data_IF_297765525861
#
_entry.id   IF_297765525861
#
_cell.length_a   1.000
_cell.length_b   1.000
_cell.length_c   1.000
_cell.angle_alpha   90.00
_cell.angle_beta   90.00
_cell.angle_gamma   90.00
#
_symmetry.space_group_name_H-M   'P 1'
#
loop_
_entity.id
_entity.type
_entity.pdbx_description
1 polymer ?
#
# COMPACT_ATOMS: atom_id res chain seq x y z
N UNK A 1 -0.54 -2.17 5.26
CA UNK A 1 0.34 -1.26 5.32
C UNK A 1 -0.75 -0.15 6.62
N UNK A 2 -2.21 -0.38 6.48
CA UNK A 2 -3.01 0.90 7.54
C UNK A 2 -3.37 -0.18 8.62
N UNK A 3 -2.33 -0.81 9.35
CA UNK A 3 -2.80 -1.98 9.85
C UNK A 3 -1.47 -1.43 10.83
N UNK A 4 -2.12 -2.10 12.94
CA UNK A 4 -1.78 -2.11 13.74
C UNK A 4 0.20 -2.68 13.86
N UNK A 5 -0.36 -4.13 13.43
CA UNK A 5 0.90 -4.86 12.92
C UNK A 5 1.82 -3.54 12.42
N UNK A 6 1.47 -3.06 11.42
CA UNK A 6 2.41 -2.60 10.23
C UNK A 6 3.17 -1.19 10.83
N UNK A 7 1.84 -0.79 12.10
CA UNK A 7 2.69 0.64 12.01
C UNK A 7 3.48 0.33 13.77
N UNK A 8 3.79 -1.19 14.06
CA UNK A 8 4.90 -1.51 15.50
C UNK A 8 5.82 -1.63 14.34
N UNK A 9 5.99 -2.44 13.41
CA UNK A 9 7.21 -2.55 12.47
C UNK A 9 7.53 -1.27 11.71
N UNK A 10 7.10 -0.53 11.89
CA UNK A 10 7.46 0.97 11.60
C UNK A 10 8.13 1.46 12.69
N UNK A 11 7.74 1.87 13.81
CA UNK A 11 8.38 2.16 15.11
C UNK A 11 9.87 1.43 15.54
N UNK A 12 10.01 -0.04 14.75
CA UNK A 12 11.14 -0.63 14.98
C UNK A 12 12.20 -0.09 14.43
N UNK A 13 11.84 0.27 12.99
CA UNK A 13 12.74 0.70 12.23
C UNK A 13 12.50 2.62 11.95
N UNK A 14 12.49 3.28 13.28
CA UNK A 14 12.85 4.48 13.45
C UNK A 14 11.49 5.65 12.85
N UNK A 15 10.71 5.42 12.44
CA UNK A 15 9.52 6.15 12.61
C UNK A 15 8.33 6.63 13.87
N UNK A 16 8.16 7.18 13.76
CA UNK A 16 7.06 7.72 14.82
C UNK A 16 5.43 7.84 14.03
N UNK A 17 4.83 6.60 14.50
CA UNK A 17 3.41 6.19 14.17
C UNK A 17 1.93 6.98 14.96
N UNK A 18 1.29 7.32 14.23
CA UNK A 18 0.01 7.68 14.92
C UNK A 18 -1.14 7.34 13.82
N UNK A 19 -2.33 7.18 14.72
CA UNK A 19 -3.37 6.65 14.05
C UNK A 19 -4.51 7.91 14.01
N UNK A 20 -4.94 8.21 13.21
CA UNK A 20 -6.24 8.96 13.28
C UNK A 20 -7.55 8.17 12.72
N UNK A 21 -8.50 8.58 13.80
CA UNK A 21 -9.80 8.76 13.55
C UNK A 21 -10.57 10.06 12.95
N UNK A 22 -11.51 9.75 11.95
CA UNK A 22 -12.39 11.18 11.55
C UNK A 22 -13.59 10.34 11.68
N UNK A 23 -14.49 11.36 12.44
CA UNK A 23 -15.57 11.35 12.62
C UNK A 23 -16.55 12.28 12.71
N UNK A 24 -17.31 12.05 12.02
CA UNK A 24 -18.94 12.13 11.83
C UNK A 24 -19.23 13.27 13.21
N UNK A 25 -20.41 14.72 12.66
CA UNK A 25 -20.85 15.25 14.03
C UNK A 25 -21.66 13.85 14.85
N UNK A 26 -22.30 13.26 14.53
CA UNK A 26 -22.93 12.17 15.42
C UNK A 26 -21.94 11.18 16.26
N UNK A 27 -20.85 11.33 15.88
CA UNK A 27 -19.57 10.54 16.21
C UNK A 27 -19.06 9.39 15.91
N UNK A 28 -19.94 8.85 14.84
CA UNK A 28 -18.83 7.60 13.96
C UNK A 28 -18.01 7.59 13.17
N UNK A 29 -17.43 6.85 13.57
CA UNK A 29 -16.17 6.87 12.81
C UNK A 29 -16.69 6.43 11.38
N UNK A 30 -15.59 7.49 10.51
CA UNK A 30 -16.24 7.76 8.87
C UNK A 30 -15.45 7.53 7.90
N UNK A 31 -13.89 7.16 8.64
CA UNK A 31 -12.70 7.21 8.08
C UNK A 31 -11.25 6.96 9.03
N UNK A 32 -10.26 6.36 8.89
CA UNK A 32 -9.09 6.10 9.42
C UNK A 32 -7.82 6.28 8.57
N UNK A 33 -6.79 6.62 8.91
CA UNK A 33 -5.25 6.45 8.53
C UNK A 33 -4.52 6.05 10.13
N UNK A 34 -3.11 5.48 9.29
CA UNK A 34 -2.03 5.32 10.06
C UNK A 34 -0.97 6.17 9.11
N UNK A 35 -0.94 7.57 9.79
CA UNK A 35 0.30 8.51 9.55
C UNK A 35 1.76 8.15 9.77
N UNK A 36 3.03 7.81 9.03
CA UNK A 36 4.17 7.10 9.64
C UNK A 36 5.02 8.57 9.48
N UNK A 37 5.71 9.40 10.23
CA UNK A 37 6.54 10.80 10.19
C UNK A 37 7.88 10.03 10.65
N UNK A 38 8.49 10.93 10.24
CA UNK A 38 10.47 11.54 10.53
C UNK A 38 10.27 12.70 10.78
N UNK A 39 11.76 13.12 11.36
CA UNK A 39 12.05 14.28 11.20
C UNK A 39 13.26 14.55 9.98
N UNK A 40 12.94 16.13 9.52
CA UNK A 40 13.48 16.05 8.10
C UNK A 40 15.14 17.32 8.84
N UNK A 41 14.72 17.77 9.10
CA UNK A 41 15.88 19.35 10.29
C UNK A 41 15.38 19.91 11.50
N UNK A 42 16.29 19.83 11.81
CA UNK A 42 15.54 20.87 13.12
C UNK A 42 14.33 20.35 13.84
N UNK A 43 13.58 21.07 13.71
CA UNK A 43 11.83 20.86 14.59
C UNK A 43 10.90 20.22 13.71
N UNK A 44 11.56 20.72 12.30
CA UNK A 44 10.50 20.13 10.97
C UNK A 44 10.29 18.98 11.07
N UNK A 45 9.36 18.18 10.35
CA UNK A 45 8.82 16.86 10.12
C UNK A 45 8.34 16.53 8.36
N UNK A 46 8.35 15.37 8.74
CA UNK A 46 6.70 14.71 7.10
C UNK A 46 6.20 13.70 7.62
N UNK A 47 5.10 13.71 7.20
CA UNK A 47 3.94 12.34 7.22
C UNK A 47 3.62 11.82 6.09
N UNK A 48 4.13 10.58 6.32
CA UNK A 48 3.40 9.60 5.22
C UNK A 48 2.37 8.63 5.43
N UNK A 49 0.95 8.58 4.57
CA UNK A 49 -0.03 7.80 4.86
C UNK A 49 0.28 6.60 3.52
N UNK A 50 0.28 5.77 3.96
CA UNK A 50 0.76 4.35 2.78
C UNK A 50 -0.79 3.75 2.90
N UNK A 51 -1.38 3.61 1.49
CA UNK A 51 -2.47 3.46 0.93
C UNK A 51 -3.67 3.82 2.30
N UNK A 52 -3.03 5.32 2.70
CA UNK A 52 -4.37 6.39 3.26
C UNK A 52 -4.72 7.38 2.86
N UNK A 53 -5.34 7.61 2.55
CA UNK A 53 -6.81 7.37 4.13
C UNK A 53 -7.89 6.40 3.43
N UNK A 54 -8.10 5.81 4.55
CA UNK A 54 -9.30 4.95 4.55
C UNK A 54 -10.31 5.37 4.34
N UNK A 55 -11.32 6.18 3.77
CA UNK A 55 -12.14 7.11 3.67
C UNK A 55 -12.97 7.55 2.04
N UNK A 56 -13.91 8.18 2.10
CA UNK A 56 -14.46 8.06 1.05
C UNK A 56 -13.99 9.30 0.18
N UNK A 57 -13.12 8.59 -0.98
CA UNK A 57 -12.39 9.67 -1.67
C UNK A 57 -13.43 10.58 -2.89
N UNK A 58 -14.99 10.05 -2.76
CA UNK A 58 -16.24 10.57 -3.75
C UNK A 58 -17.07 11.58 -3.30
N UNK A 59 -17.05 12.03 -1.85
CA UNK A 59 -17.32 13.21 -0.78
C UNK A 59 -16.80 14.05 -1.13
N UNK A 60 -17.01 15.47 -1.54
CA UNK A 60 -16.37 16.41 -1.66
C UNK A 60 -16.07 17.16 -0.27
N UNK A 61 -17.26 17.26 0.45
CA UNK A 61 -17.44 17.66 1.26
C UNK A 61 -16.44 17.46 3.19
N UNK A 62 -16.45 16.03 2.75
CA UNK A 62 -15.81 15.21 3.44
C UNK A 62 -14.50 15.49 3.31
N UNK A 63 -13.83 15.52 2.26
CA UNK A 63 -12.88 15.52 1.71
C UNK A 63 -12.04 17.26 2.05
N UNK A 64 -13.13 17.62 2.01
CA UNK A 64 -12.64 19.49 2.12
C UNK A 64 -12.59 19.57 3.66
N UNK A 65 -13.74 19.28 4.27
CA UNK A 65 -13.55 19.23 6.01
C UNK A 65 -12.70 18.44 6.55
N UNK A 66 -11.68 17.34 6.06
CA UNK A 66 -10.65 16.53 6.40
C UNK A 66 -9.45 17.59 5.85
N UNK A 67 -9.61 18.09 4.94
CA UNK A 67 -8.02 18.97 4.44
C UNK A 67 -7.86 19.54 5.26
N UNK A 68 -8.74 20.36 5.72
CA UNK A 68 -8.40 21.87 6.82
C UNK A 68 -8.35 21.30 8.30
N UNK A 69 -8.98 20.54 8.60
CA UNK A 69 -8.66 19.65 9.97
C UNK A 69 -7.43 19.55 9.85
N UNK A 70 -7.03 18.28 9.32
CA UNK A 70 -5.58 18.02 8.67
C UNK A 70 -4.04 19.02 9.06
N UNK A 71 -4.37 20.12 8.72
CA UNK A 71 -3.80 21.03 7.95
C UNK A 71 -3.43 21.88 8.75
N UNK A 72 -4.47 22.10 9.75
CA UNK A 72 -4.32 22.87 11.17
C UNK A 72 -3.76 22.25 12.24
N UNK A 73 -4.05 20.85 12.27
CA UNK A 73 -3.12 19.68 13.28
C UNK A 73 -1.84 19.67 12.84
N UNK A 74 -1.79 19.58 11.29
CA UNK A 74 -0.17 19.37 11.24
C UNK A 74 0.79 20.41 11.41
N UNK A 75 0.09 21.54 10.61
CA UNK A 75 0.86 23.13 11.31
C UNK A 75 1.23 23.24 12.33
N UNK A 76 0.43 22.99 13.36
CA UNK A 76 0.70 22.53 15.10
C UNK A 76 1.91 22.14 15.26
N UNK A 77 1.64 20.93 14.82
CA UNK A 77 2.61 20.07 15.25
C UNK A 77 4.10 19.90 13.87
N UNK A 78 4.38 21.09 13.54
CA UNK A 78 5.55 21.55 12.54
C UNK A 78 5.69 20.17 11.49
N UNK A 79 4.95 19.82 10.66
CA UNK A 79 4.84 18.60 9.79
C UNK A 79 4.79 20.21 8.36
N UNK A 80 6.04 20.20 7.97
CA UNK A 80 5.74 20.63 6.43
C UNK A 80 5.26 20.18 5.04
N UNK A 81 4.76 18.74 5.10
CA UNK A 81 3.87 18.65 4.22
C UNK A 81 3.25 17.22 4.58
N UNK A 82 2.41 16.67 3.86
CA UNK A 82 2.04 15.03 4.36
C UNK A 82 1.66 14.64 2.84
N UNK A 83 2.33 13.35 2.46
CA UNK A 83 2.32 12.58 1.59
C UNK A 83 1.31 11.81 1.60
N UNK A 84 0.48 11.64 0.66
CA UNK A 84 -0.22 10.53 0.87
C UNK A 84 -0.98 9.29 -0.25
N UNK A 85 -0.86 8.22 -0.48
CA UNK A 85 -0.44 6.99 -1.65
C UNK A 85 -2.23 6.57 -1.72
N UNK A 86 -3.26 7.14 -2.08
CA UNK A 86 -4.38 6.44 -1.59
C UNK A 86 -5.03 5.13 -2.62
N UNK A 87 -5.58 3.96 -1.74
CA UNK A 87 -5.87 3.03 -3.27
C UNK A 87 -7.03 3.34 -3.84
N UNK A 88 -6.67 4.15 -4.91
CA UNK A 88 -8.03 4.44 -5.88
C UNK A 88 -7.84 3.37 -7.36
N UNK A 89 -8.78 2.57 -7.59
CA UNK A 89 -8.90 1.45 -8.84
C UNK A 89 -9.08 2.46 -9.67
N UNK A 90 -7.85 2.48 -10.76
CA UNK A 90 -8.25 3.66 -11.80
C UNK A 90 -9.27 2.33 -12.97
N UNK A 91 -8.18 1.19 -13.50
CA UNK A 91 -8.45 0.62 -14.27
C UNK A 91 -8.13 -1.26 -14.25
N UNK A 92 -9.02 -1.85 -14.99
CA UNK A 92 -8.82 -3.19 -15.39
C UNK A 92 -7.82 -3.57 -16.61
N UNK A 93 -7.00 -4.43 -16.94
CA UNK A 93 -6.48 -4.60 -17.68
C UNK A 93 -6.09 -6.39 -18.10
N UNK A 94 -6.37 -6.96 -19.21
CA UNK A 94 -5.99 -8.23 -19.76
C UNK A 94 -4.49 -8.19 -19.64
N UNK A 95 -4.29 -9.28 -20.12
CA UNK A 95 -2.89 -10.14 -19.92
C UNK A 95 -1.82 -8.87 -21.11
N UNK A 96 -2.59 -9.23 -22.00
CA UNK A 96 -2.09 -8.19 -22.97
C UNK A 96 -1.72 -6.33 -22.75
N UNK A 97 -1.82 -6.02 -21.50
CA UNK A 97 -1.89 -4.44 -21.31
C UNK A 97 -3.89 -3.72 -21.62
N UNK A 98 -4.39 -4.25 -22.60
CA UNK A 98 -5.42 -3.38 -22.90
C UNK A 98 -6.43 -3.38 -21.72
N UNK A 99 -6.93 -2.04 -21.40
CA UNK A 99 -8.00 -1.99 -20.73
C UNK A 99 -8.94 -2.48 -21.14
N UNK A 100 -9.75 -3.30 -19.91
CA UNK A 100 -11.11 -3.45 -19.90
C UNK A 100 -11.96 -3.03 -19.62
N UNK A 101 -11.66 -2.21 -18.09
CA UNK A 101 -12.52 -1.40 -17.58
C UNK A 101 -11.84 -0.30 -17.09
N UNK A 102 -13.01 0.62 -16.92
CA UNK A 102 -12.00 2.35 -16.11
C UNK A 102 -12.89 3.08 -15.42
N UNK A 103 -12.45 3.18 -14.43
CA UNK A 103 -13.12 3.53 -13.60
C UNK A 103 -13.80 4.77 -13.68
N UNK A 104 -14.79 5.63 -13.76
CA UNK A 104 -14.75 7.12 -14.27
C UNK A 104 -14.96 8.03 -13.19
N UNK A 105 -15.18 7.94 -12.22
CA UNK A 105 -14.65 8.45 -11.07
C UNK A 105 -13.37 8.67 -10.45
N UNK A 106 -12.31 8.21 -11.50
CA UNK A 106 -10.87 8.48 -10.68
C UNK A 106 -10.76 10.03 -10.97
N UNK A 107 -11.31 10.61 -12.30
CA UNK A 107 -11.07 11.87 -12.53
C UNK A 107 -11.90 12.76 -11.46
N UNK A 108 -13.36 12.73 -11.42
CA UNK A 108 -14.05 13.55 -10.31
C UNK A 108 -12.81 12.91 -8.94
N UNK A 109 -12.49 11.67 -8.90
CA UNK A 109 -11.85 11.90 -7.23
C UNK A 109 -10.55 13.13 -7.42
N UNK A 110 -9.78 12.63 -8.41
CA UNK A 110 -8.33 13.74 -8.52
C UNK A 110 -9.16 15.46 -8.62
N UNK A 111 -9.75 15.95 -9.03
CA UNK A 111 -9.78 17.08 -8.76
C UNK A 111 -10.84 17.56 -7.55
N UNK A 112 -11.72 16.54 -6.82
CA UNK A 112 -12.17 16.51 -5.36
C UNK A 112 -11.00 17.12 -4.31
N UNK A 113 -9.56 15.97 -4.65
CA UNK A 113 -8.10 16.44 -3.97
C UNK A 113 -7.86 17.36 -4.34
N UNK A 114 -7.62 17.60 -5.08
CA UNK A 114 -7.03 19.07 -5.89
C UNK A 114 -7.61 20.70 -5.78
N UNK A 115 -9.19 20.58 -5.55
CA UNK A 115 -9.79 21.62 -4.45
C UNK A 115 -9.82 21.48 -3.11
N UNK A 116 -9.52 20.69 -2.84
CA UNK A 116 -9.40 20.30 -0.99
C UNK A 116 -7.51 20.84 -0.91
N UNK A 117 -6.56 20.96 -1.87
CA UNK A 117 -5.39 21.67 -2.06
C UNK A 117 -4.54 20.47 -2.53
N UNK A 118 -5.17 19.40 -2.29
CA UNK A 118 -4.02 18.08 -2.53
C UNK A 118 -3.27 18.77 -4.08
N UNK A 119 -2.10 18.20 -4.00
CA UNK A 119 -1.14 18.29 -5.35
C UNK A 119 -0.87 16.77 -6.03
N UNK A 120 -1.05 16.75 -7.26
CA UNK A 120 -0.87 15.41 -7.97
C UNK A 120 0.00 15.40 -8.18
N UNK A 121 1.24 14.86 -7.73
CA UNK A 121 2.60 14.32 -8.24
C UNK A 121 2.83 13.36 -9.53
N UNK A 122 1.84 13.18 -10.36
CA UNK A 122 1.61 12.40 -11.48
C UNK A 122 1.36 10.87 -10.98
N UNK A 123 0.86 9.95 -11.79
CA UNK A 123 0.93 8.43 -12.02
C UNK A 123 2.58 7.42 -12.03
N UNK A 124 2.83 6.96 -10.98
CA UNK A 124 4.18 6.37 -11.34
C UNK A 124 4.11 5.15 -12.50
N UNK A 125 5.01 6.01 -14.18
CA UNK A 125 5.05 5.14 -15.15
C UNK A 125 5.59 4.04 -15.07
N UNK A 126 6.72 3.97 -14.73
CA UNK A 126 7.97 2.37 -14.05
C UNK A 126 8.00 1.72 -13.31
N UNK A 127 9.37 1.14 -12.80
CA UNK A 127 9.83 0.85 -11.37
C UNK A 127 9.78 1.67 -10.37
N UNK A 128 9.10 2.45 -10.12
CA UNK A 128 9.02 2.94 -8.94
C UNK A 128 9.08 2.79 -7.87
N UNK A 129 10.54 3.36 -6.64
CA UNK A 129 10.79 2.47 -5.40
C UNK A 129 9.26 2.50 -4.52
N UNK A 130 8.28 3.17 -4.37
CA UNK A 130 7.75 3.30 -3.79
C UNK A 130 6.58 2.25 -3.48
N UNK A 131 5.62 2.23 -4.51
CA UNK A 131 4.36 1.24 -5.15
C UNK A 131 4.44 1.01 -6.39
N UNK A 132 3.82 -0.14 -6.70
CA UNK A 132 3.60 -0.62 -8.45
C UNK A 132 2.18 0.10 -8.29
N UNK A 133 2.13 0.82 -10.03
CA UNK A 133 0.91 1.36 -10.35
C UNK A 133 0.13 0.02 -10.31
N UNK A 134 0.74 -0.93 -11.19
CA UNK A 134 0.00 -2.32 -11.94
C UNK A 134 0.24 -3.26 -11.25
N UNK A 135 -0.76 -4.14 -10.56
CA UNK A 135 -0.45 -5.25 -9.60
C UNK A 135 -1.07 -6.69 -10.56
N UNK A 136 -0.97 -7.36 -10.31
CA UNK A 136 -1.54 -8.86 -10.77
C UNK A 136 -2.28 -9.22 -9.68
N UNK A 137 -3.35 -9.66 -9.98
CA UNK A 137 -4.25 -10.19 -8.99
C UNK A 137 -4.90 -11.32 -9.31
N UNK A 138 -4.60 -12.74 -8.35
CA UNK A 138 -5.29 -13.80 -8.64
C UNK A 138 -6.44 -14.01 -7.30
N UNK A 139 -7.47 -14.60 -8.20
CA UNK A 139 -8.67 -14.49 -7.04
C UNK A 139 -8.37 -15.91 -6.82
N UNK A 140 -8.74 -16.71 -5.47
CA UNK A 140 -7.97 -17.68 -4.83
C UNK A 140 -9.64 -18.32 -4.12
N UNK A 141 -10.61 -17.74 -4.61
CA UNK A 141 -12.20 -18.32 -4.57
C UNK A 141 -12.72 -19.38 -5.13
N UNK A 142 -11.97 -19.98 -5.62
CA UNK A 142 -12.32 -21.31 -6.53
C UNK A 142 -11.00 -22.71 -6.27
N UNK A 143 -11.31 -23.78 -6.50
CA UNK A 143 -10.85 -24.92 -6.06
C UNK A 143 -9.13 -24.99 -7.00
N UNK A 144 -8.33 -25.68 -6.59
CA UNK A 144 -6.92 -26.03 -6.96
C UNK A 144 -6.99 -26.02 -8.53
N UNK A 145 -7.90 -27.00 -9.14
CA UNK A 145 -7.71 -27.57 -10.35
C UNK A 145 -8.32 -26.34 -10.91
N UNK A 146 -9.49 -26.03 -10.89
CA UNK A 146 -10.01 -25.13 -11.89
C UNK A 146 -9.33 -23.72 -11.83
N UNK A 147 -8.15 -23.63 -10.84
CA UNK A 147 -7.05 -22.28 -10.83
C UNK A 147 -6.50 -22.26 -11.65
N UNK A 148 -5.59 -23.92 -11.50
CA UNK A 148 -4.65 -24.50 -12.50
C UNK A 148 -5.53 -24.68 -14.22
N UNK A 149 -6.53 -24.68 -14.30
CA UNK A 149 -7.08 -24.62 -15.86
C UNK A 149 -7.41 -23.48 -16.11
N UNK A 150 -7.52 -22.09 -15.11
CA UNK A 150 -7.90 -21.31 -15.67
C UNK A 150 -6.14 -20.07 -16.13
N UNK A 151 -5.25 -20.94 -16.01
CA UNK A 151 -3.66 -19.95 -16.46
C UNK A 151 -3.42 -20.54 -17.88
N UNK A 152 -2.74 -20.03 -18.31
CA UNK A 152 -2.54 -19.87 -19.71
C UNK A 152 -1.24 -21.38 -19.96
N UNK A 153 -1.50 -22.00 -21.19
CA UNK A 153 -0.83 -23.82 -20.98
C UNK A 153 0.63 -23.49 -20.91
N UNK A 154 1.01 -22.36 -21.49
CA UNK A 154 2.45 -21.96 -20.85
C UNK A 154 2.76 -22.06 -19.58
N UNK A 155 1.94 -21.42 -18.73
CA UNK A 155 2.07 -21.49 -17.06
C UNK A 155 1.80 -22.85 -16.67
N UNK A 156 0.88 -23.31 -16.94
CA UNK A 156 0.67 -25.08 -16.74
C UNK A 156 1.78 -25.83 -17.26
N UNK A 157 2.37 -26.04 -17.75
CA UNK A 157 3.53 -26.76 -18.47
C UNK A 157 4.34 -26.59 -17.70
N UNK A 158 4.77 -25.11 -17.07
CA UNK A 158 5.81 -24.27 -16.22
C UNK A 158 5.90 -24.85 -14.90
N UNK A 159 4.59 -25.24 -14.48
CA UNK A 159 4.11 -25.61 -12.66
C UNK A 159 4.08 -27.23 -13.33
N UNK A 160 3.75 -27.91 -14.69
CA UNK A 160 4.05 -29.61 -14.21
C UNK A 160 5.90 -29.66 -14.56
N UNK A 161 6.12 -28.65 -15.11
CA UNK A 161 8.05 -28.84 -15.10
C UNK A 161 8.49 -28.74 -13.70
N UNK A 162 8.47 -27.43 -12.97
CA UNK A 162 8.75 -27.63 -11.68
C UNK A 162 8.37 -28.83 -10.55
N UNK A 163 6.88 -29.37 -10.76
CA UNK A 163 6.83 -30.33 -9.73
C UNK A 163 7.50 -31.92 -10.09
N UNK A 164 7.55 -31.87 -11.81
CA UNK A 164 8.72 -33.50 -12.03
C UNK A 164 10.27 -32.64 -11.54
N UNK A 165 10.78 -31.33 -11.22
CA UNK A 165 12.10 -31.55 -10.88
C UNK A 165 11.97 -31.11 -9.64
N UNK A 166 10.95 -31.59 -8.62
CA UNK A 166 11.36 -31.62 -7.25
C UNK A 166 10.90 -30.35 -6.06
N UNK A 167 10.33 -29.16 -7.28
CA UNK A 167 10.14 -28.32 -6.59
C UNK A 167 9.13 -28.12 -5.49
N UNK A 168 9.37 -28.26 -4.64
CA UNK A 168 8.37 -27.94 -3.21
C UNK A 168 7.99 -26.76 -2.72
N UNK A 169 6.68 -26.23 -2.71
CA UNK A 169 6.32 -25.24 -1.74
C UNK A 169 6.07 -25.79 -0.26
N UNK A 170 6.45 -25.05 0.45
CA UNK A 170 5.88 -24.76 2.25
C UNK A 170 5.90 -23.60 2.75
N UNK A 171 4.97 -23.96 3.81
CA UNK A 171 5.13 -22.48 4.96
C UNK A 171 6.18 -22.54 5.53
N UNK A 172 7.20 -21.72 5.32
CA UNK A 172 8.42 -21.42 5.99
C UNK A 172 8.11 -20.80 7.59
N UNK A 173 8.99 -20.93 8.33
CA UNK A 173 9.36 -20.33 9.72
C UNK A 173 10.07 -19.18 9.71
N UNK A 174 10.33 -18.73 11.20
CA UNK A 174 11.70 -17.49 11.34
C UNK A 174 12.86 -18.33 11.31
N UNK A 175 13.20 -19.26 11.32
CA UNK A 175 14.33 -20.12 10.99
C UNK A 175 14.84 -19.96 9.39
N UNK A 176 14.13 -19.48 8.32
CA UNK A 176 13.82 -19.45 7.20
C UNK A 176 14.34 -18.65 6.49
N UNK A 177 14.27 -17.21 7.49
CA UNK A 177 14.17 -15.81 7.38
C UNK A 177 15.95 -15.46 6.80
N UNK A 178 17.15 -16.14 7.04
CA UNK A 178 18.22 -15.62 6.64
C UNK A 178 18.59 -16.23 5.33
N UNK A 179 17.87 -17.35 5.01
CA UNK A 179 17.88 -18.61 3.83
C UNK A 179 17.30 -17.23 2.93
N UNK A 180 16.32 -16.78 3.13
CA UNK A 180 15.25 -15.91 1.97
C UNK A 180 16.09 -14.66 1.74
N UNK A 181 16.96 -14.14 3.22
CA UNK A 181 17.28 -12.79 2.98
C UNK A 181 18.62 -13.06 1.81
N UNK A 182 19.61 -14.41 1.99
CA UNK A 182 20.77 -14.37 1.32
C UNK A 182 19.78 -14.08 -0.38
N UNK A 183 18.61 -14.77 -0.49
CA UNK A 183 18.75 -14.95 -1.74
C UNK A 183 18.22 -13.36 -2.60
N UNK A 184 17.71 -12.71 -1.41
CA UNK A 184 16.90 -11.18 -2.03
C UNK A 184 17.85 -10.24 -1.91
N UNK A 185 18.76 -10.08 -1.11
CA UNK A 185 19.81 -9.06 -0.43
C UNK A 185 20.65 -8.68 -1.76
N UNK A 186 21.21 -8.81 -2.77
CA UNK A 186 21.12 -8.40 -3.91
C UNK A 186 20.36 -7.52 -4.70
N UNK A 187 18.90 -7.69 -4.43
CA UNK A 187 17.83 -6.95 -5.03
C UNK A 187 17.29 -5.52 -3.94
N UNK A 188 17.73 -5.67 -2.96
CA UNK A 188 16.44 -5.36 -2.02
C UNK A 188 17.79 -4.21 -1.00
N UNK A 189 17.12 -3.15 -1.03
CA UNK A 189 18.45 -2.28 0.21
C UNK A 189 17.64 -2.44 1.86
N UNK A 190 17.12 -3.52 2.09
CA UNK A 190 16.29 -4.07 3.55
C UNK A 190 17.22 -4.53 4.11
N UNK A 191 17.81 -4.82 5.45
CA UNK A 191 19.12 -5.57 5.91
C UNK A 191 17.93 -6.61 6.74
N UNK A 192 18.44 -8.13 6.82
CA UNK A 192 17.83 -8.98 7.86
C UNK A 192 17.11 -8.90 8.96
N UNK A 193 17.60 -8.12 9.50
CA UNK A 193 16.50 -7.55 11.03
C UNK A 193 15.43 -7.09 10.62
N UNK A 194 15.22 -6.47 9.47
CA UNK A 194 13.74 -5.96 8.59
C UNK A 194 12.85 -6.76 8.53
N UNK A 195 13.85 -8.23 7.86
CA UNK A 195 12.04 -8.80 7.91
C UNK A 195 12.14 -10.19 8.87
N UNK A 196 13.19 -10.48 10.06
CA UNK A 196 12.90 -10.80 10.89
C UNK A 196 11.54 -9.86 12.05
N UNK A 197 11.84 -8.55 12.23
CA UNK A 197 11.08 -7.65 12.41
C UNK A 197 9.55 -7.26 12.13
N UNK A 198 9.97 -7.80 10.04
CA UNK A 198 8.33 -8.19 9.52
C UNK A 198 7.55 -9.39 10.04
N UNK A 199 8.35 -10.96 10.01
CA UNK A 199 7.77 -11.80 10.81
C UNK A 199 7.20 -11.96 11.89
N UNK A 200 7.74 -10.97 12.93
CA UNK A 200 7.45 -10.77 14.51
C UNK A 200 6.27 -10.28 14.65
N UNK A 201 5.79 -9.37 13.71
CA UNK A 201 4.58 -8.08 13.52
C UNK A 201 3.45 -8.82 12.57
N UNK A 202 3.65 -9.97 11.81
CA UNK A 202 2.05 -10.87 11.12
C UNK A 202 2.40 -11.80 11.28
#
# INVERSE_FOLDING_TARGET
YQTSAYGNLMRKHGFEVNYLGFKSSDGNLIGASLLLSKNLFGKYRYAYAPHGFLIDYNDPDLINELADKLQKLLLKQQYIFLKIVPLIHCSERNKKGVALNYNPKVNLTLEILKKAGFEHHGFNKYFETLKPRWNAVLRLDRPADMLFLSFDKQIRNKLRIAKRCGVEVYQGTANDIPLFYDFIKKKHNRNLKYYQDFNEAF
#
